data_IF_269274219906
#
_entry.id   IF_269274219906
#
_cell.length_a   1.000
_cell.length_b   1.000
_cell.length_c   1.000
_cell.angle_alpha   90.00
_cell.angle_beta   90.00
_cell.angle_gamma   90.00
#
_symmetry.space_group_name_H-M   'P 1'
#
loop_
_entity.id
_entity.type
_entity.pdbx_description
1 polymer ?
#
# COMPACT_ATOMS: atom_id res chain seq x y z
N UNK A 1 -15.00 -10.78 9.84
CA UNK A 1 -16.48 -10.61 10.47
C UNK A 1 -17.56 -10.25 8.96
N UNK A 2 -16.53 -9.34 7.90
CA UNK A 2 -17.63 -9.74 6.94
C UNK A 2 -18.10 -8.14 6.97
N UNK A 3 -18.06 -6.99 7.52
CA UNK A 3 -18.42 -6.21 7.86
C UNK A 3 -17.84 -4.58 7.26
N UNK A 4 -16.84 -5.10 6.68
CA UNK A 4 -16.17 -3.97 5.95
C UNK A 4 -16.01 -4.55 4.00
N UNK A 5 -17.08 -3.24 3.33
CA UNK A 5 -16.66 -4.45 1.99
C UNK A 5 -15.74 -3.46 0.88
N UNK A 6 -14.99 -2.47 1.82
CA UNK A 6 -14.00 -2.15 1.22
C UNK A 6 -12.98 -1.34 2.04
N UNK A 7 -11.68 -0.97 1.53
CA UNK A 7 -10.96 0.01 2.66
C UNK A 7 -9.81 0.44 1.34
N UNK A 8 -8.70 1.65 2.35
CA UNK A 8 -8.10 2.11 1.44
C UNK A 8 -6.98 1.48 2.23
N UNK A 9 -5.83 1.22 1.63
CA UNK A 9 -4.21 0.67 2.31
C UNK A 9 -2.72 1.24 1.55
N UNK A 10 -1.73 0.80 1.82
CA UNK A 10 -0.43 0.50 1.44
C UNK A 10 -0.76 -0.58 0.14
N UNK A 11 0.01 -0.61 -0.89
CA UNK A 11 0.74 -1.54 -1.91
C UNK A 11 0.55 -2.99 -1.16
N UNK A 12 2.19 -2.71 -0.21
CA UNK A 12 2.18 -4.11 0.37
C UNK A 12 1.43 -4.77 1.57
N UNK A 13 0.51 -4.09 2.10
CA UNK A 13 -0.44 -4.72 2.66
C UNK A 13 -1.44 -5.77 2.26
N UNK A 14 -1.35 -5.82 1.09
CA UNK A 14 -2.13 -6.71 -0.26
C UNK A 14 -1.67 -8.15 0.48
N UNK A 15 -0.18 -8.58 0.96
CA UNK A 15 0.34 -9.60 1.63
C UNK A 15 -0.75 -10.13 3.20
N UNK A 16 -1.58 -9.27 3.56
CA UNK A 16 -2.25 -9.34 4.56
C UNK A 16 -4.09 -9.35 4.55
N UNK A 17 -4.36 -9.60 3.45
CA UNK A 17 -5.47 -9.79 2.92
C UNK A 17 -6.18 -10.78 3.01
N UNK A 18 -7.22 -10.98 3.71
CA UNK A 18 -7.67 -12.64 4.04
C UNK A 18 -8.16 -13.01 3.08
N UNK A 19 -8.25 -14.29 2.77
CA UNK A 19 -9.20 -14.91 1.61
C UNK A 19 -10.10 -15.78 2.58
N UNK A 20 -10.99 -15.43 3.20
CA UNK A 20 -11.92 -15.82 4.09
C UNK A 20 -12.35 -14.97 5.07
N UNK A 21 -13.60 -15.10 5.61
CA UNK A 21 -14.24 -14.02 6.63
C UNK A 21 -15.26 -15.35 7.34
N UNK A 22 -14.78 -14.98 8.69
CA UNK A 22 -15.69 -15.94 9.70
C UNK A 22 -16.82 -15.15 10.24
N UNK A 23 -17.74 -15.56 10.38
CA UNK A 23 -19.29 -15.38 10.34
C UNK A 23 -19.48 -16.05 11.40
N UNK A 24 -20.58 -15.81 12.46
CA UNK A 24 -21.50 -16.25 13.03
C UNK A 24 -21.82 -17.47 12.93
N UNK A 25 -22.14 -17.99 11.82
CA UNK A 25 -23.01 -19.08 10.53
C UNK A 25 -21.75 -19.84 10.08
N UNK A 26 -20.33 -19.52 10.20
CA UNK A 26 -19.54 -19.88 9.73
C UNK A 26 -18.41 -19.38 8.91
N UNK A 27 -17.32 -20.30 8.37
CA UNK A 27 -16.33 -19.47 7.70
C UNK A 27 -17.26 -19.27 5.54
N UNK A 28 -16.30 -18.09 5.42
CA UNK A 28 -16.75 -18.51 3.82
C UNK A 28 -15.37 -17.52 3.17
N UNK A 29 -15.15 -18.33 2.00
CA UNK A 29 -14.44 -17.64 1.04
C UNK A 29 -14.99 -16.32 0.13
N UNK A 30 -13.81 -15.28 0.27
CA UNK A 30 -14.31 -14.26 -0.50
C UNK A 30 -13.00 -13.46 -1.12
N UNK A 31 -13.34 -12.92 -2.51
CA UNK A 31 -12.83 -12.29 -3.46
C UNK A 31 -12.58 -11.33 -3.25
N UNK A 32 -11.38 -10.84 -3.68
CA UNK A 32 -11.01 -9.02 -3.35
C UNK A 32 -10.78 -8.89 -4.98
N UNK A 33 -10.84 -7.36 -5.22
CA UNK A 33 -10.67 -6.52 -6.20
C UNK A 33 -9.90 -5.59 -5.84
N UNK A 34 -8.72 -5.34 -6.09
CA UNK A 34 -7.78 -4.14 -6.25
C UNK A 34 -8.62 -3.15 -7.28
N UNK A 35 -8.67 -1.99 -6.96
CA UNK A 35 -9.04 -0.85 -7.60
C UNK A 35 -8.26 0.65 -7.15
N UNK A 36 -8.07 1.45 -8.23
CA UNK A 36 -7.36 2.90 -7.88
C UNK A 36 -8.12 3.89 -7.10
N UNK A 37 -7.70 4.33 -5.48
CA UNK A 37 -8.36 5.08 -4.68
C UNK A 37 -9.40 6.06 -5.86
N UNK A 38 -10.60 6.24 -5.59
CA UNK A 38 -11.18 7.06 -6.07
C UNK A 38 -10.78 8.57 -5.66
N UNK A 39 -11.35 9.37 -7.32
CA UNK A 39 -10.86 11.08 -6.65
C UNK A 39 -12.06 11.58 -6.76
N UNK A 40 -12.12 12.71 -6.59
CA UNK A 40 -13.42 13.65 -6.97
C UNK A 40 -13.37 14.28 -8.16
N UNK A 41 -14.55 14.31 -8.76
CA UNK A 41 -14.64 14.97 -9.86
C UNK A 41 -13.87 16.40 -10.15
N UNK A 42 -13.00 16.09 -11.50
CA UNK A 42 -12.26 17.68 -11.62
C UNK A 42 -10.80 17.33 -10.50
N UNK A 43 -10.63 16.50 -9.64
CA UNK A 43 -9.35 16.20 -9.17
C UNK A 43 -8.00 15.44 -9.62
N UNK A 44 -6.96 15.14 -9.09
CA UNK A 44 -5.74 14.73 -9.41
C UNK A 44 -5.81 13.72 -8.71
N UNK A 45 -4.81 12.82 -9.77
CA UNK A 45 -4.37 11.32 -8.94
C UNK A 45 -3.06 11.46 -8.49
N UNK A 46 -3.51 11.42 -6.74
CA UNK A 46 -2.37 11.79 -5.54
C UNK A 46 -1.87 10.89 -4.85
N UNK A 47 -1.30 10.06 -4.91
CA UNK A 47 -0.77 8.87 -4.09
C UNK A 47 0.42 9.85 -3.13
N UNK A 48 -0.30 9.17 -1.84
CA UNK A 48 1.19 9.40 -0.86
C UNK A 48 2.00 8.15 -0.96
N UNK A 49 3.49 8.86 -1.33
CA UNK A 49 4.53 7.76 -1.57
C UNK A 49 5.25 7.52 -0.06
N UNK A 50 4.74 6.60 0.64
CA UNK A 50 5.15 5.93 1.90
C UNK A 50 6.64 4.64 1.03
N UNK A 51 7.58 4.60 2.18
CA UNK A 51 8.52 3.83 1.57
C UNK A 51 9.90 3.69 2.33
N UNK A 52 10.49 2.46 2.96
CA UNK A 52 11.12 2.21 3.87
C UNK A 52 13.09 3.03 3.20
N UNK A 53 13.01 3.63 3.79
CA UNK A 53 14.70 4.25 3.10
C UNK A 53 15.70 3.41 4.00
N UNK A 54 16.51 3.55 2.80
CA UNK A 54 18.08 2.31 3.29
C UNK A 54 19.38 3.60 3.68
N UNK A 55 20.13 3.27 4.95
CA UNK A 55 20.87 4.60 5.12
C UNK A 55 22.24 3.74 5.38
N UNK A 56 23.50 4.17 4.81
CA UNK A 56 24.53 3.85 5.14
C UNK A 56 25.47 4.42 7.04
N UNK A 57 25.58 3.71 7.78
CA UNK A 57 25.68 4.66 9.03
C UNK A 57 27.12 4.75 8.76
N UNK A 58 27.72 5.70 9.75
CA UNK A 58 29.20 5.90 9.92
C UNK A 58 30.30 4.85 10.94
N UNK A 59 31.34 4.44 9.88
CA UNK A 59 31.57 3.09 10.50
C UNK A 59 33.06 3.64 10.02
N UNK A 60 34.05 2.55 10.00
CA UNK A 60 35.19 2.26 9.80
C UNK A 60 35.01 2.06 8.13
N UNK A 61 35.68 2.48 7.00
CA UNK A 61 36.07 2.33 5.76
C UNK A 61 35.57 1.35 5.15
N UNK A 62 36.26 -0.03 5.67
CA UNK A 62 35.29 -1.52 5.35
C UNK A 62 34.32 -1.76 5.39
N UNK A 63 33.44 -1.81 6.63
CA UNK A 63 32.06 -1.76 6.74
C UNK A 63 31.16 -0.55 5.98
N UNK A 64 31.55 0.28 5.55
CA UNK A 64 30.76 1.32 4.87
C UNK A 64 30.80 0.98 3.20
N UNK A 65 32.12 0.52 2.79
CA UNK A 65 31.87 -0.05 1.89
C UNK A 65 31.14 -1.02 1.36
N UNK A 66 31.19 -2.11 2.21
CA UNK A 66 30.38 -3.46 2.12
C UNK A 66 28.79 -2.90 2.03
N UNK A 67 28.46 -1.98 3.27
CA UNK A 67 26.95 -1.64 3.08
C UNK A 67 26.74 -1.12 1.81
N UNK A 68 27.88 0.16 1.33
CA UNK A 68 27.23 0.46 -0.42
C UNK A 68 27.47 -0.84 -1.37
N UNK A 69 28.64 -1.79 -0.86
CA UNK A 69 28.11 -2.57 -2.34
C UNK A 69 26.86 -3.55 -1.84
N UNK A 70 26.35 -4.20 -0.87
CA UNK A 70 25.24 -4.24 -0.37
C UNK A 70 23.69 -3.63 -1.28
N UNK A 71 23.96 -1.90 -1.07
CA UNK A 71 22.92 -1.63 -1.39
C UNK A 71 23.11 -1.14 -3.00
N UNK A 72 24.48 -1.03 -3.86
CA UNK A 72 24.15 -1.35 -5.12
C UNK A 72 23.33 -2.70 -5.48
N UNK A 73 24.07 -3.85 -4.95
CA UNK A 73 23.56 -4.98 -5.19
C UNK A 73 22.17 -4.89 -5.61
N UNK A 74 21.78 -5.03 -4.15
CA UNK A 74 20.08 -4.76 -3.80
C UNK A 74 19.24 -4.11 -4.70
N UNK A 75 19.58 -2.89 -4.80
CA UNK A 75 19.23 -1.74 -6.66
C UNK A 75 19.19 -2.51 -7.70
N UNK A 76 19.87 -3.48 -8.04
CA UNK A 76 19.97 -3.71 -9.62
C UNK A 76 18.39 -4.38 -9.66
N UNK A 77 18.80 -4.05 -11.27
CA UNK A 77 17.11 -4.45 -11.82
C UNK A 77 16.27 -5.84 -11.30
N UNK A 78 16.90 -6.63 -11.55
CA UNK A 78 16.89 -7.95 -10.94
C UNK A 78 16.47 -8.33 -9.66
N UNK A 79 17.47 -8.03 -8.65
CA UNK A 79 17.21 -7.99 -7.28
C UNK A 79 16.24 -7.47 -6.57
N UNK A 80 16.13 -5.86 -7.14
CA UNK A 80 15.04 -5.39 -6.47
C UNK A 80 13.80 -5.60 -6.91
N UNK A 81 13.19 -6.06 -8.60
CA UNK A 81 12.17 -6.55 -9.02
C UNK A 81 11.41 -7.90 -8.36
N UNK A 82 12.59 -8.96 -7.64
CA UNK A 82 12.65 -9.93 -6.86
C UNK A 82 11.89 -9.42 -5.80
N UNK A 83 12.39 -8.54 -4.92
CA UNK A 83 12.27 -8.06 -3.78
C UNK A 83 10.78 -7.53 -3.94
N UNK A 84 10.69 -6.99 -4.54
CA UNK A 84 8.86 -6.07 -5.23
C UNK A 84 7.88 -7.04 -5.24
N UNK A 85 8.25 -8.41 -5.81
CA UNK A 85 7.43 -9.80 -6.13
C UNK A 85 6.96 -10.31 -4.45
N UNK A 86 8.19 -10.23 -3.72
CA UNK A 86 7.81 -10.67 -2.67
C UNK A 86 7.40 -10.02 -1.49
N UNK A 87 7.45 -8.69 -1.42
CA UNK A 87 6.75 -7.21 -0.32
C UNK A 87 6.08 -6.69 -0.84
N UNK A 88 5.92 -6.71 -2.36
CA UNK A 88 4.85 -5.72 -2.88
C UNK A 88 5.08 -4.42 -3.02
N UNK A 89 6.43 -3.80 -2.59
CA UNK A 89 6.81 -2.66 -2.44
C UNK A 89 7.31 -2.15 -3.75
N UNK A 90 7.10 -0.60 -4.66
CA UNK A 90 7.45 -0.27 -5.60
C UNK A 90 8.54 -0.43 -5.75
N UNK A 91 9.30 -0.80 -7.28
CA UNK A 91 10.44 -1.01 -7.73
C UNK A 91 11.28 0.74 -7.44
N UNK A 92 12.43 0.72 -7.07
CA UNK A 92 13.33 2.19 -7.20
C UNK A 92 13.86 2.64 -8.08
N UNK A 93 13.76 1.76 -9.26
CA UNK A 93 14.43 2.05 -10.60
C UNK A 93 13.38 2.71 -11.55
N UNK A 94 13.84 3.69 -12.16
CA UNK A 94 12.71 3.89 -13.16
C UNK A 94 12.29 3.36 -14.78
N UNK A 95 13.49 2.17 -14.78
CA UNK A 95 13.08 1.27 -15.93
C UNK A 95 12.65 -0.03 -15.35
N UNK A 96 12.62 -0.25 -14.15
CA UNK A 96 11.81 -0.83 -13.20
C UNK A 96 10.41 -1.13 -13.14
N UNK A 97 9.74 0.43 -13.33
CA UNK A 97 8.18 0.92 -13.10
C UNK A 97 7.07 0.48 -14.26
N UNK A 98 7.12 -0.31 -14.62
CA UNK A 98 6.28 -1.33 -15.33
C UNK A 98 5.71 -2.42 -15.02
N UNK A 99 4.39 -2.54 -15.87
CA UNK A 99 3.97 -3.66 -15.75
C UNK A 99 4.80 -5.30 -16.62
N UNK A 100 5.53 -4.70 -17.61
CA UNK A 100 6.01 -5.37 -18.43
C UNK A 100 7.43 -6.02 -17.27
N UNK A 101 7.94 -5.02 -16.87
CA UNK A 101 9.29 -5.11 -16.09
C UNK A 101 8.94 -6.33 -15.30
N UNK A 102 8.05 -6.29 -14.59
CA UNK A 102 7.20 -7.07 -13.27
C UNK A 102 7.00 -8.77 -14.07
N UNK A 103 6.32 -8.31 -14.93
CA UNK A 103 6.20 -9.74 -15.76
C UNK A 103 7.13 -10.52 -16.31
N UNK A 104 7.79 -9.72 -17.12
CA UNK A 104 9.27 -10.26 -17.09
C UNK A 104 10.06 -10.56 -16.53
N UNK A 105 10.32 -10.47 -15.06
CA UNK A 105 11.10 -10.88 -14.18
C UNK A 105 10.51 -12.30 -13.12
N UNK A 106 9.45 -12.04 -13.50
CA UNK A 106 8.34 -13.12 -13.06
C UNK A 106 8.25 -14.62 -13.63
N UNK A 107 8.48 -14.30 -15.15
CA UNK A 107 8.43 -15.37 -16.25
C UNK A 107 9.82 -15.95 -16.00
N UNK A 108 10.90 -14.89 -15.86
CA UNK A 108 12.18 -15.62 -16.06
C UNK A 108 12.76 -16.24 -15.38
N UNK A 109 11.99 -15.73 -13.93
CA UNK A 109 13.21 -16.46 -12.36
C UNK A 109 11.80 -17.68 -11.95
N UNK A 110 10.73 -17.63 -12.89
CA UNK A 110 9.78 -18.52 -12.15
C UNK A 110 9.09 -18.26 -10.38
N UNK A 111 9.03 -16.97 -10.36
CA UNK A 111 8.63 -16.55 -9.00
C UNK A 111 6.98 -17.02 -8.74
N UNK A 112 6.64 -16.93 -7.71
CA UNK A 112 5.25 -16.83 -7.02
C UNK A 112 5.25 -15.80 -6.98
N UNK A 113 3.79 -15.36 -7.17
CA UNK A 113 3.75 -14.08 -6.50
C UNK A 113 2.30 -14.41 -5.63
N UNK A 114 1.92 -13.86 -4.73
CA UNK A 114 0.49 -13.55 -4.49
C UNK A 114 -0.60 -12.67 -5.37
N UNK A 115 -1.34 -13.41 -5.55
CA UNK A 115 -2.52 -12.55 -6.61
C UNK A 115 -3.17 -11.14 -6.67
N UNK A 116 -3.03 -11.19 -4.83
CA UNK A 116 -3.68 -9.85 -4.46
C UNK A 116 -2.17 -8.84 -4.37
N UNK A 117 -0.96 -9.22 -4.23
CA UNK A 117 0.19 -8.40 -4.58
C UNK A 117 0.42 -8.21 -5.46
N UNK A 118 0.09 -9.09 -6.50
CA UNK A 118 0.05 -8.71 -8.34
C UNK A 118 -0.78 -7.75 -8.41
N UNK A 119 -2.18 -7.99 -8.31
CA UNK A 119 -3.11 -6.90 -8.33
C UNK A 119 -3.20 -5.44 -7.78
N UNK A 120 -2.33 -5.41 -6.99
CA UNK A 120 -1.82 -3.81 -6.42
C UNK A 120 -0.69 -3.35 -7.09
N UNK A 121 0.36 -4.09 -7.44
CA UNK A 121 1.48 -3.98 -8.52
C UNK A 121 0.99 -2.98 -9.74
N UNK A 122 -0.17 -3.97 -10.20
CA UNK A 122 -0.34 -4.08 -11.56
C UNK A 122 -1.14 -2.83 -11.68
N UNK A 123 -2.18 -2.62 -10.73
CA UNK A 123 -2.61 -1.53 -10.32
C UNK A 123 -2.22 -0.07 -10.66
N UNK A 124 -1.18 -0.17 -9.73
CA UNK A 124 -0.42 0.95 -9.29
C UNK A 124 0.63 1.24 -10.51
N UNK A 125 1.36 0.40 -11.03
CA UNK A 125 1.97 0.33 -12.13
C UNK A 125 1.37 1.20 -13.35
N UNK A 126 0.73 0.32 -13.68
CA UNK A 126 -0.40 1.06 -14.83
C UNK A 126 -0.51 2.27 -15.22
N UNK A 127 -1.09 2.79 -13.71
CA UNK A 127 -1.45 4.16 -13.61
C UNK A 127 -0.05 4.93 -13.33
N UNK A 128 1.32 4.56 -13.50
CA UNK A 128 2.53 5.50 -12.41
C UNK A 128 2.23 6.93 -13.46
N UNK A 129 2.62 6.62 -14.81
CA UNK A 129 3.04 7.89 -15.43
C UNK A 129 1.62 8.82 -15.15
N UNK A 130 0.24 8.81 -14.81
CA UNK A 130 -0.57 9.61 -14.92
C UNK A 130 -1.43 9.75 -12.86
N UNK A 131 -0.05 9.32 -12.46
CA UNK A 131 -0.23 9.40 -10.74
C UNK A 131 1.26 10.27 -10.34
N UNK A 132 0.81 11.18 -9.43
CA UNK A 132 1.16 12.24 -8.85
C UNK A 132 1.62 11.46 -7.33
N UNK A 133 3.17 11.30 -6.96
CA UNK A 133 3.52 10.80 -6.17
C UNK A 133 3.80 12.09 -4.81
N UNK A 134 3.17 12.02 -4.01
CA UNK A 134 3.24 13.18 -2.44
C UNK A 134 4.09 12.40 -1.62
N UNK A 135 5.83 12.27 -1.01
CA UNK A 135 6.02 12.78 0.48
C UNK A 135 5.56 13.16 1.02
N UNK A 136 4.94 13.38 2.37
CA UNK A 136 4.55 14.15 3.40
C UNK A 136 5.72 14.83 4.35
N UNK A 137 5.88 16.28 4.06
CA UNK A 137 7.36 17.04 4.57
C UNK A 137 7.65 16.60 6.08
N UNK A 138 8.17 16.23 7.43
CA UNK A 138 8.31 16.10 8.64
C UNK A 138 8.25 17.78 8.67
N UNK A 139 7.45 18.08 9.67
CA UNK A 139 7.51 19.35 10.45
C UNK A 139 7.21 19.26 12.04
N UNK A 140 7.78 20.26 12.70
CA UNK A 140 7.41 20.31 14.36
C UNK A 140 5.90 20.33 14.57
N UNK A 141 5.67 19.03 15.42
CA UNK A 141 4.43 18.55 15.61
C UNK A 141 3.94 17.70 14.48
N UNK A 142 3.91 17.63 13.63
CA UNK A 142 3.16 16.82 12.45
C UNK A 142 2.80 15.32 12.96
N UNK A 143 3.76 14.85 14.33
CA UNK A 143 2.81 13.67 14.77
C UNK A 143 1.48 13.74 15.40
N UNK A 144 1.62 15.18 16.15
CA UNK A 144 0.70 15.59 16.79
C UNK A 144 -0.68 15.89 16.13
N UNK A 145 -0.48 17.01 15.06
CA UNK A 145 -1.35 16.90 13.94
C UNK A 145 -2.33 16.02 13.51
N UNK A 146 -1.05 14.84 13.01
CA UNK A 146 -1.94 13.23 12.63
C UNK A 146 -3.02 12.77 13.42
N UNK A 147 -2.63 12.51 15.00
CA UNK A 147 -3.57 12.24 15.47
C UNK A 147 -4.84 12.90 16.18
N UNK A 148 -4.91 14.19 16.06
CA UNK A 148 -5.84 15.01 16.21
C UNK A 148 -6.84 14.60 14.66
N UNK A 149 -6.72 15.15 13.54
CA UNK A 149 -6.82 14.32 12.22
C UNK A 149 -7.69 12.55 12.52
N UNK A 150 -6.91 11.73 12.62
CA UNK A 150 -7.16 10.78 13.15
C UNK A 150 -8.37 10.35 14.38
N UNK A 151 -8.30 11.06 15.89
CA UNK A 151 -9.25 11.48 16.74
C UNK A 151 -10.68 12.12 16.04
N UNK A 152 -10.03 13.14 14.98
CA UNK A 152 -12.13 13.56 15.05
C UNK A 152 -12.61 13.10 13.79
N UNK A 153 -11.75 12.52 13.03
CA UNK A 153 -12.64 11.65 11.89
C UNK A 153 -13.13 10.12 12.84
N UNK A 154 -12.75 10.06 13.60
CA UNK A 154 -13.18 8.72 14.35
C UNK A 154 -14.14 9.13 15.54
N UNK A 155 -14.16 10.30 15.92
CA UNK A 155 -15.07 10.77 16.97
C UNK A 155 -16.55 11.76 15.87
N UNK A 156 -16.08 11.94 14.68
CA UNK A 156 -17.29 12.20 14.09
C UNK A 156 -17.93 10.68 13.25
N UNK A 157 -16.74 9.80 12.83
CA UNK A 157 -17.83 8.73 12.12
C UNK A 157 -18.78 7.84 13.68
N UNK A 158 -18.38 7.77 14.48
CA UNK A 158 -19.03 7.36 15.80
C UNK A 158 -20.11 8.28 16.24
N UNK A 159 -20.05 9.30 15.92
CA UNK A 159 -21.80 10.40 16.34
C UNK A 159 -22.48 10.20 15.22
N UNK A 160 -21.84 9.92 13.84
CA UNK A 160 -22.73 9.87 12.48
C UNK A 160 -23.47 8.27 12.73
N UNK A 161 -22.70 7.42 13.07
CA UNK A 161 -23.08 6.07 13.33
C UNK A 161 -24.30 5.87 14.41
N UNK A 162 -24.38 6.76 15.69
CA UNK A 162 -24.99 7.06 16.66
C UNK A 162 -26.53 7.48 15.77
N UNK A 163 -26.64 8.09 15.25
CA UNK A 163 -27.10 8.99 14.80
C UNK A 163 -28.18 8.41 13.55
N UNK A 164 -27.83 7.40 12.95
CA UNK A 164 -28.08 6.54 11.86
C UNK A 164 -28.93 5.19 12.83
N UNK A 165 -28.40 4.85 13.44
CA UNK A 165 -28.63 4.04 14.58
C UNK A 165 -29.99 4.44 15.17
N UNK A 166 -29.82 5.81 15.70
CA UNK A 166 -31.26 6.21 16.39
C UNK A 166 -31.91 6.16 15.31
N UNK A 167 -32.26 6.82 14.23
CA UNK A 167 -33.06 7.41 13.04
C UNK A 167 -33.44 6.08 13.24
N UNK A 168 -32.48 4.52 12.45
CA UNK A 168 -32.82 3.63 11.78
C UNK A 168 -33.91 3.01 13.46
N UNK A 169 -33.78 2.95 14.35
CA UNK A 169 -34.63 2.46 15.34
C UNK A 169 -35.93 3.21 15.42
N UNK A 170 -35.96 4.71 15.11
CA UNK A 170 -36.79 4.95 15.01
C UNK A 170 -37.74 5.23 13.66
N UNK A 171 -37.77 4.00 12.96
CA UNK A 171 -38.41 3.75 11.96
C UNK A 171 -38.52 4.72 10.74
N UNK A 172 -37.28 5.42 10.55
CA UNK A 172 -36.86 6.17 9.17
C UNK A 172 -35.89 5.39 8.75
N UNK A 173 -36.63 5.08 7.39
CA UNK A 173 -35.87 4.36 6.06
C UNK A 173 -35.11 5.42 5.46
#
# INVERSE_FOLDING_TARGET
>A
TGDILAYTGSVSSSMYFPDQVIMDDGTRDIDCIVMQPPVLEGGEHICVQQGAGMAVTKSDERHEYAACEFLKWFTRKENNLRFVCESAYLPVRKDSNSVEALDEIIKDKDLKVNDKAYQCLDSILSSYDLTSFYTPKCFENGYAARKILDYDLSDKAAEDKAKVDEMAAGGMS
#
